data_IF_345990090889
#
_entry.id   IF_345990090889
#
_cell.length_a   1.000
_cell.length_b   1.000
_cell.length_c   1.000
_cell.angle_alpha   90.00
_cell.angle_beta   90.00
_cell.angle_gamma   90.00
#
_symmetry.space_group_name_H-M   'P 1'
#
loop_
_entity.id
_entity.type
_entity.pdbx_description
1 polymer ?
#
# COMPACT_ATOMS: atom_id res chain seq x y z
N UNK A 1 -21.55 14.82 8.43
CA UNK A 1 -20.99 15.93 9.22
C UNK A 1 -20.23 14.55 9.90
N UNK A 2 -19.21 14.96 9.81
CA UNK A 2 -17.78 13.67 10.39
C UNK A 2 -17.12 14.83 11.94
N UNK A 3 -17.74 14.19 12.97
CA UNK A 3 -16.91 14.60 14.26
C UNK A 3 -16.05 14.76 14.19
N UNK A 4 -15.37 16.14 14.75
CA UNK A 4 -14.05 16.03 15.33
C UNK A 4 -13.17 15.34 15.59
N UNK A 5 -12.56 14.63 14.85
CA UNK A 5 -11.10 13.35 15.25
C UNK A 5 -11.63 11.89 14.72
N UNK A 6 -12.70 11.90 14.04
CA UNK A 6 -12.79 10.77 13.45
C UNK A 6 -11.99 10.39 11.78
N UNK A 7 -11.17 9.09 11.85
CA UNK A 7 -10.53 9.06 10.43
C UNK A 7 -11.41 9.46 8.99
N UNK A 8 -10.85 10.06 7.95
CA UNK A 8 -11.40 10.56 7.14
C UNK A 8 -11.52 9.06 6.25
N UNK A 9 -12.56 8.66 5.44
CA UNK A 9 -12.52 7.67 4.58
C UNK A 9 -11.64 8.01 3.28
N UNK A 10 -10.73 6.95 3.04
CA UNK A 10 -10.27 7.64 2.09
C UNK A 10 -10.65 7.95 0.19
N UNK A 11 -10.61 8.74 -0.66
CA UNK A 11 -10.53 9.11 -1.84
C UNK A 11 -10.46 7.96 -2.79
N UNK A 12 -11.16 7.37 -3.85
CA UNK A 12 -11.35 6.95 -4.84
C UNK A 12 -9.58 6.62 -5.16
N UNK A 13 -9.25 8.20 -5.86
CA UNK A 13 -7.47 8.42 -6.04
C UNK A 13 -7.01 8.21 -4.98
N UNK A 14 -7.20 8.57 -4.05
CA UNK A 14 -6.16 8.08 -2.97
C UNK A 14 -5.91 6.44 -2.82
N UNK A 15 -7.08 5.87 -2.78
CA UNK A 15 -6.99 4.42 -3.02
C UNK A 15 -6.54 4.35 -4.08
N UNK A 16 -6.53 4.82 -5.23
CA UNK A 16 -5.75 4.20 -6.74
C UNK A 16 -4.01 4.62 -6.72
N UNK A 17 -3.42 5.53 -6.36
CA UNK A 17 -2.19 6.08 -6.29
C UNK A 17 -1.32 4.78 -5.75
N UNK A 18 -1.72 3.74 -4.71
CA UNK A 18 -0.51 2.89 -4.11
C UNK A 18 -0.70 1.80 -5.11
N UNK A 19 -1.69 1.47 -5.34
CA UNK A 19 -2.28 0.13 -6.58
C UNK A 19 -1.96 0.97 -8.38
N UNK A 20 -1.70 1.53 -8.46
CA UNK A 20 -0.87 2.21 -10.02
C UNK A 20 0.46 2.48 -9.96
N UNK A 21 0.83 2.64 -8.24
CA UNK A 21 2.39 2.44 -8.24
C UNK A 21 2.92 1.03 -8.20
N UNK A 22 2.07 0.54 -7.36
CA UNK A 22 2.48 -1.48 -7.15
C UNK A 22 2.35 -1.77 -8.42
N UNK A 23 1.88 -1.73 -9.42
CA UNK A 23 1.74 -1.94 -10.93
C UNK A 23 2.67 -1.69 -11.74
N UNK A 24 2.84 -0.63 -11.64
CA UNK A 24 4.46 0.30 -12.38
C UNK A 24 5.44 -0.42 -12.18
N UNK A 25 5.83 -0.45 -10.73
CA UNK A 25 7.42 -0.66 -10.21
C UNK A 25 7.38 -2.12 -10.60
N UNK A 26 6.11 -3.44 -10.56
CA UNK A 26 6.30 -4.64 -11.12
C UNK A 26 6.07 -4.55 -12.23
N UNK A 27 5.71 -3.89 -13.69
CA UNK A 27 5.98 -3.71 -14.75
C UNK A 27 7.62 -3.30 -14.97
N UNK A 28 7.54 -2.22 -14.46
CA UNK A 28 9.50 -2.37 -14.17
C UNK A 28 10.32 -2.96 -13.95
N UNK A 29 10.04 -4.14 -13.02
CA UNK A 29 10.94 -4.59 -12.01
C UNK A 29 10.93 -6.08 -13.02
N UNK A 30 9.90 -6.53 -13.69
CA UNK A 30 9.79 -7.21 -14.81
C UNK A 30 10.45 -6.59 -16.52
N UNK A 31 10.15 -5.53 -16.56
CA UNK A 31 11.27 -4.96 -17.70
C UNK A 31 12.73 -5.15 -17.61
N UNK A 32 13.25 -5.02 -16.27
CA UNK A 32 14.61 -4.79 -15.73
C UNK A 32 15.61 -6.06 -15.73
N UNK A 33 14.31 -6.98 -14.82
CA UNK A 33 15.14 -7.97 -14.57
C UNK A 33 14.35 -9.50 -15.16
N UNK A 34 13.56 -8.92 -15.66
CA UNK A 34 13.12 -10.59 -16.41
C UNK A 34 12.10 -11.32 -15.00
N UNK A 35 12.49 -12.59 -15.44
CA UNK A 35 12.39 -13.73 -13.97
C UNK A 35 13.11 -13.78 -12.91
N UNK A 36 13.99 -12.53 -12.84
CA UNK A 36 14.74 -13.03 -11.95
C UNK A 36 14.22 -11.39 -10.71
N UNK A 37 12.94 -10.76 -11.62
CA UNK A 37 12.47 -9.58 -10.57
C UNK A 37 11.35 -10.22 -9.53
N UNK A 38 10.82 -11.39 -9.15
CA UNK A 38 10.56 -12.20 -8.18
C UNK A 38 11.50 -12.10 -7.04
N UNK A 39 12.12 -12.37 -7.55
CA UNK A 39 12.90 -12.81 -6.22
C UNK A 39 13.69 -11.51 -4.96
N UNK A 40 13.57 -10.18 -5.51
CA UNK A 40 13.95 -8.97 -4.54
C UNK A 40 12.92 -7.73 -5.04
N UNK A 41 13.49 -7.13 -6.97
CA UNK A 41 12.90 -6.37 -6.92
C UNK A 41 10.87 -6.03 -7.02
N UNK A 42 10.42 -7.42 -6.73
CA UNK A 42 9.32 -7.43 -6.17
C UNK A 42 8.60 -7.02 -4.96
N UNK A 43 9.69 -7.66 -4.17
CA UNK A 43 9.61 -7.02 -2.49
C UNK A 43 9.99 -5.59 -2.31
N UNK A 44 11.04 -4.76 -3.25
CA UNK A 44 10.99 -3.63 -2.91
C UNK A 44 9.50 -2.82 -3.29
N UNK A 45 8.98 -3.48 -4.62
CA UNK A 45 7.93 -2.89 -5.19
C UNK A 45 6.95 -2.69 -4.07
N UNK A 46 6.49 -3.94 -3.24
CA UNK A 46 5.82 -4.35 -2.33
C UNK A 46 5.68 -3.18 -1.17
N UNK A 47 6.87 -3.12 -0.67
CA UNK A 47 7.72 -2.18 0.46
C UNK A 47 7.32 -0.64 -0.24
N UNK A 48 7.47 0.03 -1.09
CA UNK A 48 6.99 1.09 -2.02
C UNK A 48 5.73 1.17 -1.76
N UNK A 49 4.84 0.42 -2.34
CA UNK A 49 3.50 0.64 -2.27
C UNK A 49 2.80 0.66 -0.80
N UNK A 50 3.05 -0.23 -0.13
CA UNK A 50 2.32 -0.57 1.19
C UNK A 50 2.95 1.35 2.17
N UNK A 51 4.22 1.56 1.63
CA UNK A 51 4.69 2.87 2.11
C UNK A 51 3.65 4.09 1.74
N UNK A 52 3.88 3.89 0.92
CA UNK A 52 2.44 5.07 -0.17
C UNK A 52 1.26 4.66 0.18
N UNK A 53 0.06 3.51 0.72
CA UNK A 53 -0.80 3.81 1.25
C UNK A 53 -0.65 3.80 2.54
N UNK A 54 0.24 3.35 3.72
CA UNK A 54 0.27 3.77 4.89
C UNK A 54 0.61 5.51 5.42
N UNK A 55 1.06 5.95 3.84
CA UNK A 55 1.46 7.12 4.26
C UNK A 55 0.25 7.90 3.63
N UNK A 56 -1.06 7.55 2.86
CA UNK A 56 -2.05 8.19 2.67
C UNK A 56 -3.06 7.64 4.22
N UNK A 57 -3.37 6.57 4.90
CA UNK A 57 -4.06 5.98 5.72
C UNK A 57 -3.44 6.93 6.51
N UNK A 58 -2.61 7.72 7.08
CA UNK A 58 -1.72 8.55 8.15
C UNK A 58 -2.34 9.95 7.73
N UNK A 59 -2.30 10.46 6.62
CA UNK A 59 -2.72 11.82 6.58
C UNK A 59 -4.47 11.59 6.09
N UNK A 60 -5.24 10.91 6.23
CA UNK A 60 -6.55 10.47 6.67
C UNK A 60 -6.75 10.01 7.85
N UNK A 61 -5.83 10.37 8.47
CA UNK A 61 -6.12 10.32 10.20
C UNK A 61 -6.42 9.20 10.83
N UNK A 62 -6.09 7.86 9.84
CA UNK A 62 -6.05 6.93 10.70
C UNK A 62 -4.32 6.87 11.75
N UNK A 63 -4.79 6.06 12.58
CA UNK A 63 -3.85 5.65 13.74
C UNK A 63 -2.11 4.45 12.99
N UNK A 64 -1.37 4.52 13.01
CA UNK A 64 -0.42 3.58 12.64
C UNK A 64 -0.67 2.30 13.39
N UNK A 65 -1.36 2.21 14.79
CA UNK A 65 -1.75 0.92 15.32
C UNK A 65 -3.17 0.53 14.40
N UNK A 66 -4.29 1.16 13.56
CA UNK A 66 -5.16 0.54 13.21
C UNK A 66 -4.71 -0.24 11.80
N UNK A 67 -3.59 0.62 10.87
CA UNK A 67 -2.85 0.23 9.63
C UNK A 67 -2.09 -0.85 10.24
N UNK A 68 -1.16 -1.08 10.78
CA UNK A 68 -0.80 -1.88 11.63
C UNK A 68 -1.43 -3.25 11.75
N UNK A 69 -2.85 -3.05 12.34
CA UNK A 69 -3.84 -4.59 12.76
C UNK A 69 -4.71 -4.22 10.95
N UNK A 70 -4.52 -3.96 9.92
CA UNK A 70 -4.78 -3.77 8.85
C UNK A 70 -3.74 -4.99 8.11
N UNK A 71 -2.83 -4.14 7.80
CA UNK A 71 -1.36 -5.48 7.57
C UNK A 71 -1.55 -6.48 7.77
N UNK A 72 -1.59 -6.91 9.13
CA UNK A 72 -1.48 -7.98 9.83
C UNK A 72 -2.72 -8.90 8.98
N UNK A 73 -3.84 -8.65 9.38
CA UNK A 73 -5.16 -9.12 8.75
C UNK A 73 -5.06 -9.53 7.60
N UNK A 74 -4.28 -8.52 6.39
CA UNK A 74 -4.41 -8.72 5.15
C UNK A 74 -3.42 -9.84 5.06
N UNK A 75 -2.32 -10.19 5.55
CA UNK A 75 -1.24 -11.18 5.18
C UNK A 75 -1.96 -12.48 5.92
N UNK A 76 -2.80 -12.40 7.24
CA UNK A 76 -2.98 -13.79 7.73
C UNK A 76 -4.53 -14.24 6.97
N UNK A 77 -5.10 -13.34 6.10
CA UNK A 77 -6.32 -13.57 5.22
C UNK A 77 -5.38 -14.14 3.96
N UNK A 78 -4.38 -14.31 3.67
CA UNK A 78 -3.61 -14.95 2.47
C UNK A 78 -2.91 -16.17 2.67
N UNK A 79 -3.00 -16.55 4.22
CA UNK A 79 -2.15 -17.73 4.41
C UNK A 79 -3.72 -18.55 5.22
#
# INVERSE_FOLDING_TARGET
>A
MTSPGEPREPSFGQALVPVALLLGLLALAVYLFGADASFGPNQIALILAAAAASSIGLRNGHRWTALEAGITRGVSASM
#
